data_IF_090929077063
#
_entry.id   IF_090929077063
#
_cell.length_a   1.000
_cell.length_b   1.000
_cell.length_c   1.000
_cell.angle_alpha   90.00
_cell.angle_beta   90.00
_cell.angle_gamma   90.00
#
_symmetry.space_group_name_H-M   'P 1'
#
loop_
_entity.id
_entity.type
_entity.pdbx_description
1 polymer ?
#
# COMPACT_ATOMS: atom_id res chain seq x y z
N UNK A 1 -61.77 -14.02 -11.14
CA UNK A 1 -61.29 -13.22 -9.83
C UNK A 1 -60.36 -12.03 -10.01
N UNK A 2 -61.37 -10.78 -9.43
CA UNK A 2 -60.75 -9.59 -9.60
C UNK A 2 -59.61 -9.36 -8.03
N UNK A 3 -58.67 -9.56 -8.84
CA UNK A 3 -57.46 -9.00 -7.42
C UNK A 3 -57.54 -7.83 -6.92
N UNK A 4 -57.95 -7.78 -6.29
CA UNK A 4 -57.92 -6.16 -5.47
C UNK A 4 -56.56 -5.34 -5.34
N UNK A 5 -56.01 -4.81 -6.12
CA UNK A 5 -54.87 -3.91 -5.76
C UNK A 5 -54.97 -3.22 -4.33
N UNK A 6 -54.40 -3.74 -3.10
CA UNK A 6 -54.53 -2.95 -2.03
C UNK A 6 -53.12 -2.30 -2.26
N UNK A 7 -53.55 -0.82 -2.47
CA UNK A 7 -52.33 0.25 -2.44
C UNK A 7 -52.16 0.35 -1.00
N UNK A 8 -50.32 0.45 -1.19
CA UNK A 8 -49.39 0.32 0.18
C UNK A 8 -49.85 1.99 0.67
N UNK A 9 -50.27 1.51 2.00
CA UNK A 9 -50.94 3.24 2.55
C UNK A 9 -50.00 4.06 2.50
N UNK A 10 -50.28 5.54 2.05
CA UNK A 10 -49.25 6.63 2.02
C UNK A 10 -48.39 7.02 2.71
N UNK A 11 -48.51 6.18 4.25
CA UNK A 11 -47.93 6.45 5.10
C UNK A 11 -46.63 5.63 5.80
N UNK A 12 -47.02 4.56 5.00
CA UNK A 12 -46.19 2.86 4.95
C UNK A 12 -44.84 3.75 4.36
N UNK A 13 -45.19 4.25 2.69
CA UNK A 13 -44.24 4.47 1.65
C UNK A 13 -43.36 5.13 2.65
N UNK A 14 -43.79 6.67 2.90
CA UNK A 14 -43.04 7.35 3.80
C UNK A 14 -42.51 7.12 4.75
N UNK A 15 -42.74 6.34 5.44
CA UNK A 15 -41.52 5.67 6.80
C UNK A 15 -40.70 4.99 6.32
N UNK A 16 -40.71 3.95 5.22
CA UNK A 16 -39.30 3.04 4.22
C UNK A 16 -38.74 3.89 3.48
N UNK A 17 -39.09 5.12 3.17
CA UNK A 17 -38.25 6.06 2.34
C UNK A 17 -37.00 6.45 3.56
N UNK A 18 -37.92 7.29 4.59
CA UNK A 18 -36.69 7.86 5.35
C UNK A 18 -35.57 6.76 6.21
N UNK A 19 -36.30 5.73 6.60
CA UNK A 19 -35.59 4.31 6.82
C UNK A 19 -34.61 4.03 5.79
N UNK A 20 -34.40 4.05 4.40
CA UNK A 20 -33.53 3.25 3.27
C UNK A 20 -32.69 4.66 3.38
N UNK A 21 -33.07 6.39 3.58
CA UNK A 21 -32.01 7.36 3.80
C UNK A 21 -31.08 7.18 4.80
N UNK A 22 -31.77 6.64 5.58
CA UNK A 22 -30.61 6.10 6.50
C UNK A 22 -29.82 5.22 6.71
N UNK A 23 -29.96 3.94 6.07
CA UNK A 23 -28.93 3.09 5.63
C UNK A 23 -27.89 3.16 4.58
N UNK A 24 -28.71 4.11 3.28
CA UNK A 24 -27.78 4.43 2.81
C UNK A 24 -26.22 6.06 3.35
N UNK A 25 -26.93 6.61 4.07
CA UNK A 25 -26.07 7.40 4.65
C UNK A 25 -24.62 6.37 5.40
N UNK A 26 -25.52 5.58 6.24
CA UNK A 26 -24.47 4.92 6.83
C UNK A 26 -23.72 4.04 6.18
N UNK A 27 -24.11 3.51 5.21
CA UNK A 27 -23.04 3.01 3.94
C UNK A 27 -22.11 3.99 2.97
N UNK A 28 -22.13 5.01 3.01
CA UNK A 28 -21.47 6.15 2.50
C UNK A 28 -20.78 6.59 3.19
N UNK A 29 -20.86 6.27 4.72
CA UNK A 29 -20.10 6.87 5.61
C UNK A 29 -18.70 5.48 5.98
N UNK A 30 -19.27 4.76 6.37
CA UNK A 30 -18.30 3.41 6.26
C UNK A 30 -17.40 3.34 5.11
N UNK A 31 -18.11 3.58 3.63
CA UNK A 31 -17.24 3.37 2.79
C UNK A 31 -16.58 4.70 2.68
N UNK A 32 -16.55 5.62 3.13
CA UNK A 32 -15.68 7.20 3.59
C UNK A 32 -14.87 6.90 4.56
N UNK A 33 -14.91 6.41 5.29
CA UNK A 33 -14.04 6.12 6.64
C UNK A 33 -12.79 4.67 6.49
N UNK A 34 -13.25 3.94 5.45
CA UNK A 34 -12.53 3.16 4.78
C UNK A 34 -11.51 3.73 4.00
N UNK A 35 -12.07 4.65 3.06
CA UNK A 35 -10.87 5.29 2.35
C UNK A 35 -9.79 6.07 2.78
N UNK A 36 -10.70 6.54 3.85
CA UNK A 36 -9.58 7.68 4.80
C UNK A 36 -8.33 6.63 5.65
N UNK A 37 -9.15 5.73 5.71
CA UNK A 37 -7.41 5.04 6.55
C UNK A 37 -7.00 4.58 5.68
N UNK A 38 -7.21 3.71 4.36
CA UNK A 38 -6.71 3.26 3.40
C UNK A 38 -5.58 4.06 2.86
N UNK A 39 -5.57 5.70 3.23
CA UNK A 39 -5.07 7.29 1.97
C UNK A 39 -3.84 7.14 3.49
N UNK A 40 -4.70 6.61 4.45
CA UNK A 40 -3.18 7.50 5.65
C UNK A 40 -2.22 6.27 5.61
N UNK A 41 -2.16 4.96 5.87
CA UNK A 41 -1.18 3.85 4.92
C UNK A 41 -0.36 4.28 4.06
N UNK A 42 -1.40 4.85 2.69
CA UNK A 42 0.01 5.62 1.41
C UNK A 42 0.35 6.65 1.57
N UNK A 43 -0.14 7.32 2.96
CA UNK A 43 0.33 9.09 2.95
C UNK A 43 1.36 9.28 4.10
N UNK A 44 2.61 10.03 3.73
CA UNK A 44 3.49 9.78 4.82
C UNK A 44 4.55 8.91 5.49
N UNK A 45 5.12 8.29 4.87
CA UNK A 45 6.29 8.26 4.96
C UNK A 45 7.01 9.36 3.77
N UNK A 46 7.71 10.31 4.02
CA UNK A 46 8.75 11.36 3.13
C UNK A 46 9.49 9.80 2.48
N UNK A 47 9.86 10.10 1.29
CA UNK A 47 11.00 9.11 0.80
C UNK A 47 12.44 9.38 1.59
N UNK A 48 12.37 10.37 2.23
CA UNK A 48 13.66 10.80 3.43
C UNK A 48 13.40 9.52 4.58
N UNK A 49 11.98 9.59 4.86
CA UNK A 49 12.07 8.64 6.28
C UNK A 49 11.97 7.11 6.11
N UNK A 50 11.47 7.05 4.44
CA UNK A 50 11.60 5.12 4.27
C UNK A 50 13.16 4.85 3.83
N UNK A 51 14.30 6.06 3.28
CA UNK A 51 15.16 5.97 2.84
C UNK A 51 15.84 5.67 4.67
N UNK A 52 15.69 6.09 5.31
CA UNK A 52 16.00 6.05 7.12
C UNK A 52 16.06 4.94 7.70
N UNK A 53 14.44 4.33 6.99
CA UNK A 53 14.26 2.71 7.39
C UNK A 53 14.57 1.70 7.09
N UNK A 54 15.02 1.91 6.31
CA UNK A 54 15.31 1.16 4.84
C UNK A 54 17.05 0.54 4.93
N UNK A 55 16.89 -0.52 5.77
CA UNK A 55 18.62 -0.58 6.62
C UNK A 55 18.61 -2.35 5.41
N UNK A 56 19.57 -2.09 4.53
CA UNK A 56 19.86 -4.22 4.41
C UNK A 56 21.03 -3.76 4.01
N UNK A 57 21.82 -5.13 3.68
CA UNK A 57 23.09 -5.53 3.70
C UNK A 57 23.33 -6.19 2.53
N UNK A 58 24.25 -5.79 1.39
CA UNK A 58 24.63 -6.44 0.15
C UNK A 58 25.85 -7.36 0.13
N UNK A 59 26.15 -8.86 0.97
CA UNK A 59 27.26 -9.61 0.56
C UNK A 59 27.33 -10.03 -0.46
N UNK A 60 28.92 -9.86 -1.92
CA UNK A 60 29.30 -10.63 -2.57
C UNK A 60 29.56 -11.95 -2.20
N UNK A 61 29.48 -13.21 -2.38
CA UNK A 61 29.71 -14.31 -1.86
C UNK A 61 30.57 -14.84 -2.78
N UNK A 62 31.06 -14.21 -4.12
CA UNK A 62 31.70 -14.77 -5.24
C UNK A 62 30.82 -15.56 -5.94
N UNK A 63 31.54 -16.21 -7.23
CA UNK A 63 31.56 -16.70 -8.77
C UNK A 63 30.93 -18.21 -8.42
N UNK A 64 30.28 -18.42 -8.79
CA UNK A 64 29.51 -20.24 -8.41
C UNK A 64 30.31 -21.16 -9.56
N UNK A 65 30.66 -22.22 -9.42
CA UNK A 65 31.55 -22.86 -10.85
C UNK A 65 30.87 -22.52 -12.32
N UNK A 66 29.44 -22.07 -12.15
CA UNK A 66 29.37 -21.83 -13.35
C UNK A 66 28.80 -20.40 -14.05
N UNK A 67 29.58 -19.71 -13.50
CA UNK A 67 30.01 -18.19 -13.69
C UNK A 67 28.74 -17.56 -13.24
N UNK A 68 28.27 -17.74 -12.19
CA UNK A 68 27.03 -16.65 -11.72
C UNK A 68 27.70 -16.50 -10.56
N UNK A 69 27.41 -14.63 -10.34
CA UNK A 69 27.31 -14.30 -9.24
C UNK A 69 26.59 -13.95 -8.17
N UNK A 70 26.81 -14.81 -6.82
CA UNK A 70 26.10 -14.58 -5.86
C UNK A 70 26.06 -13.80 -5.27
N UNK A 71 24.95 -13.13 -4.59
CA UNK A 71 25.05 -11.84 -3.92
C UNK A 71 23.93 -12.56 -2.54
N UNK A 72 24.57 -12.16 -1.48
CA UNK A 72 23.75 -12.29 -0.35
C UNK A 72 22.94 -10.83 -0.08
N UNK A 73 21.13 -10.77 0.14
CA UNK A 73 21.04 -10.09 0.86
C UNK A 73 20.28 -9.70 1.86
N UNK A 74 20.30 -9.01 3.03
CA UNK A 74 19.83 -9.25 4.45
C UNK A 74 18.84 -8.53 4.68
N UNK A 75 17.76 -8.02 4.77
CA UNK A 75 17.26 -7.15 5.10
C UNK A 75 17.47 -6.85 6.83
N UNK A 76 17.63 -6.08 7.16
CA UNK A 76 18.14 -5.68 8.51
C UNK A 76 16.52 -4.52 9.37
N UNK A 77 16.36 -4.14 8.22
CA UNK A 77 15.38 -2.74 8.55
C UNK A 77 14.09 -3.33 8.91
N UNK A 78 13.24 -2.60 9.55
CA UNK A 78 11.86 -3.22 9.82
C UNK A 78 10.28 -2.98 8.36
N UNK A 79 11.16 -2.34 7.47
CA UNK A 79 10.78 -2.13 6.38
C UNK A 79 10.87 -3.81 5.26
N UNK A 80 9.18 -4.06 4.71
CA UNK A 80 9.25 -5.26 3.65
C UNK A 80 9.94 -4.89 2.53
N UNK A 81 10.81 -5.21 2.04
CA UNK A 81 11.09 -5.07 0.61
C UNK A 81 10.67 -5.97 -0.59
N UNK A 82 9.38 -5.29 -1.50
CA UNK A 82 8.90 -5.95 -2.49
C UNK A 82 9.58 -6.41 -3.45
N UNK A 83 10.70 -5.64 -4.04
CA UNK A 83 11.61 -5.63 -5.07
C UNK A 83 12.84 -5.11 -4.90
N UNK A 84 13.92 -5.73 -5.51
CA UNK A 84 15.08 -4.64 -5.64
C UNK A 84 15.53 -5.36 -6.79
N UNK A 85 16.72 -3.98 -7.65
CA UNK A 85 16.68 -3.71 -8.85
C UNK A 85 18.14 -3.27 -9.07
N UNK A 86 18.95 -4.41 -9.35
CA UNK A 86 20.36 -3.73 -9.20
C UNK A 86 21.55 -3.16 -10.64
N UNK A 87 22.18 -2.55 -10.54
CA UNK A 87 23.35 -1.62 -11.56
C UNK A 87 24.34 -2.15 -11.29
N UNK A 88 24.97 -3.27 -12.28
CA UNK A 88 26.54 -4.12 -11.42
C UNK A 88 27.30 -3.27 -12.87
N UNK A 89 28.41 -2.35 -12.23
CA UNK A 89 29.11 -1.95 -13.16
C UNK A 89 30.95 -2.55 -13.06
N UNK A 90 31.23 -2.65 -14.89
CA UNK A 90 32.49 -3.51 -14.46
C UNK A 90 33.68 -2.28 -14.81
N UNK A 91 34.43 -2.53 -12.96
CA UNK A 91 35.53 -1.43 -13.70
C UNK A 91 34.99 -0.15 -12.98
N UNK A 92 35.08 0.11 -11.50
CA UNK A 92 35.18 0.87 -10.49
C UNK A 92 35.25 0.88 -9.47
N UNK A 93 36.13 1.58 -8.76
CA UNK A 93 36.76 1.64 -7.44
C UNK A 93 35.49 2.05 -6.47
N UNK A 94 35.53 1.15 -5.92
CA UNK A 94 33.93 1.32 -4.90
C UNK A 94 34.25 1.82 -3.34
N UNK A 95 35.26 2.89 -3.67
CA UNK A 95 35.27 4.38 -2.72
C UNK A 95 34.29 4.58 -2.61
N UNK A 96 33.51 4.95 -1.45
CA UNK A 96 32.70 5.80 -0.63
C UNK A 96 33.22 7.04 -0.62
N UNK A 97 33.33 7.98 -1.50
CA UNK A 97 33.94 9.20 -1.31
C UNK A 97 32.20 9.94 -1.04
N UNK A 98 32.62 9.95 0.48
CA UNK A 98 31.30 10.98 1.26
C UNK A 98 31.56 12.29 0.44
N UNK A 99 30.27 12.53 -0.95
CA UNK A 99 29.80 13.53 -1.62
C UNK A 99 28.67 13.99 -0.86
N UNK A 100 29.12 15.02 0.69
CA UNK A 100 28.35 16.02 0.45
C UNK A 100 27.61 16.76 -0.82
N UNK A 101 26.27 16.22 -0.97
CA UNK A 101 25.32 16.73 -1.68
C UNK A 101 24.23 17.31 -0.67
N UNK A 102 23.99 18.56 -0.31
CA UNK A 102 23.00 19.74 0.29
C UNK A 102 22.57 19.92 -1.38
#
# INVERSE_FOLDING_TARGET
MRVGNRGVSPVVASVLLILLVFVLTAFVFSWARTFILNSSDNGEFSASELCSTVDFNIVFNGISPSDVYNFDIVNRGNVNISSLKFKVYSGGDSRLVNSGVG
#
